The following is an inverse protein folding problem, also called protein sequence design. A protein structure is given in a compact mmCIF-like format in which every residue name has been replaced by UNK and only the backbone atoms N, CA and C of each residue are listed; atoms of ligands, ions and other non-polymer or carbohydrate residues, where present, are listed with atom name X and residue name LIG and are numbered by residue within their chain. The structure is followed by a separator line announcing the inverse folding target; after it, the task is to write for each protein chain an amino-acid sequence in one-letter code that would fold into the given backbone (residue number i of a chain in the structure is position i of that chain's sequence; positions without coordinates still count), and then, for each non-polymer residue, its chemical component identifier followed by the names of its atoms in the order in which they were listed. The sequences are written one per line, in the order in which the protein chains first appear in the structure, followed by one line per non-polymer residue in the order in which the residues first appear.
data_IF_638445504777
#
_entry.id   IF_638445504777
#
_cell.length_a   1.000
_cell.length_b   1.000
_cell.length_c   1.000
_cell.angle_alpha   90.00
_cell.angle_beta   90.00
_cell.angle_gamma   90.00
#
_symmetry.space_group_name_H-M   'P 1'
#
loop_
_entity.id
_entity.type
_entity.pdbx_description
1 polymer ?
#
# COMPACT_ATOMS: atom_id res chain seq x y z
N UNK A 1 9.93 28.93 -16.03
CA UNK A 1 8.11 28.34 -15.78
C UNK A 1 8.28 27.02 -16.83
N UNK A 2 8.80 27.30 -17.84
CA UNK A 2 8.85 26.33 -18.65
C UNK A 2 10.24 25.41 -18.73
N UNK A 3 11.16 25.47 -18.09
CA UNK A 3 11.92 25.16 -18.13
C UNK A 3 12.08 24.23 -17.03
N UNK A 4 11.35 24.47 -16.42
CA UNK A 4 11.24 23.72 -14.98
C UNK A 4 9.75 22.27 -15.91
N UNK A 5 9.38 22.39 -15.98
CA UNK A 5 8.43 21.81 -16.79
C UNK A 5 9.10 20.54 -17.55
N UNK A 6 9.64 21.35 -18.50
CA UNK A 6 10.70 20.40 -19.55
C UNK A 6 11.49 19.38 -18.96
N UNK A 7 12.38 20.07 -17.67
CA UNK A 7 12.95 19.25 -16.65
C UNK A 7 12.03 18.37 -16.04
N UNK A 8 11.03 18.47 -15.67
CA UNK A 8 10.61 17.63 -14.94
C UNK A 8 8.85 16.51 -15.29
N UNK A 9 8.60 17.45 -16.38
CA UNK A 9 7.46 16.80 -17.40
C UNK A 9 7.14 14.93 -17.13
N UNK A 10 8.66 14.64 -17.48
CA UNK A 10 8.89 12.75 -17.50
C UNK A 10 9.13 12.40 -16.50
N UNK A 11 8.80 12.76 -14.96
CA UNK A 11 9.60 12.62 -13.87
C UNK A 11 8.62 12.14 -12.79
N UNK A 12 7.67 12.23 -13.80
CA UNK A 12 5.95 12.17 -12.44
C UNK A 12 6.08 10.26 -12.21
N UNK A 13 6.12 9.99 -10.80
CA UNK A 13 6.07 8.74 -10.29
C UNK A 13 7.47 8.44 -9.96
N UNK A 14 8.60 9.24 -10.43
CA UNK A 14 9.88 9.29 -9.90
C UNK A 14 10.24 9.22 -8.50
N UNK A 15 10.84 8.98 -7.41
CA UNK A 15 11.14 9.25 -6.25
C UNK A 15 12.16 10.16 -6.10
N UNK A 16 12.22 11.34 -5.44
CA UNK A 16 13.62 11.98 -5.15
C UNK A 16 13.64 12.26 -4.15
N UNK A 17 14.98 12.80 -3.65
CA UNK A 17 15.40 12.75 -2.37
C UNK A 17 15.21 14.62 -2.46
N UNK A 18 14.55 15.31 -1.53
CA UNK A 18 14.75 16.84 -1.31
C UNK A 18 14.39 17.52 0.12
N UNK A 19 14.51 18.75 -0.13
CA UNK A 19 14.84 19.05 1.64
C UNK A 19 14.12 19.97 1.80
N UNK A 20 13.28 19.70 3.15
CA UNK A 20 12.14 20.85 3.37
C UNK A 20 12.64 22.35 3.90
N UNK A 21 11.96 23.19 3.32
CA UNK A 21 12.32 24.51 3.28
C UNK A 21 11.42 25.48 3.78
N UNK A 22 9.91 24.69 3.97
CA UNK A 22 8.86 25.54 4.48
C UNK A 22 7.97 25.20 5.17
N UNK A 23 7.43 24.82 6.34
CA UNK A 23 6.40 23.79 6.68
C UNK A 23 5.11 24.99 7.09
N UNK A 24 3.96 24.90 6.16
CA UNK A 24 2.80 26.02 6.58
C UNK A 24 1.75 24.59 7.07
N UNK A 25 0.30 25.26 7.50
CA UNK A 25 -0.26 24.42 8.04
C UNK A 25 -1.47 23.42 6.73
N UNK A 26 -1.42 24.18 5.53
CA UNK A 26 -2.32 23.17 4.82
C UNK A 26 -0.93 22.71 3.58
N UNK A 27 0.15 23.04 3.60
CA UNK A 27 1.48 22.52 2.98
C UNK A 27 2.72 22.33 3.14
N UNK A 28 3.66 21.87 2.66
CA UNK A 28 4.80 22.14 2.74
C UNK A 28 5.63 22.29 1.59
N UNK A 29 6.60 22.94 1.43
CA UNK A 29 7.38 23.40 0.30
C UNK A 29 9.05 22.70 0.50
N UNK A 30 9.14 21.28 -0.76
CA UNK A 30 10.28 20.74 -0.39
C UNK A 30 11.42 21.52 -1.51
N UNK A 31 12.14 21.54 -1.63
CA UNK A 31 13.41 21.54 -2.22
C UNK A 31 13.97 20.89 -2.91
N UNK A 32 14.01 20.11 -4.29
CA UNK A 32 13.70 18.87 -5.05
C UNK A 32 15.40 19.08 -6.12
N UNK A 33 15.92 20.16 -5.90
CA UNK A 33 16.95 20.27 -6.95
C UNK A 33 16.61 21.64 -7.47
N UNK A 34 16.08 21.71 -8.46
CA UNK A 34 16.38 22.52 -10.00
C UNK A 34 15.06 23.69 -9.29
N UNK A 35 14.06 23.25 -8.59
CA UNK A 35 12.83 24.00 -8.30
C UNK A 35 12.26 23.52 -7.25
N UNK A 36 11.56 24.02 -6.60
CA UNK A 36 10.88 23.84 -5.36
C UNK A 36 9.35 23.14 -5.86
N UNK A 37 8.78 22.10 -5.02
CA UNK A 37 7.58 21.62 -4.81
C UNK A 37 6.95 21.53 -4.09
N UNK A 38 5.64 21.32 -3.87
CA UNK A 38 4.79 21.65 -2.93
C UNK A 38 3.99 19.90 -2.44
N UNK A 39 4.21 19.60 -1.22
CA UNK A 39 3.29 19.07 -0.60
C UNK A 39 2.22 19.01 0.17
N UNK A 40 0.42 18.63 -0.19
CA UNK A 40 -0.28 19.47 0.27
C UNK A 40 -0.44 18.35 1.02
N UNK A 41 -1.45 19.02 2.20
CA UNK A 41 -1.63 18.06 3.66
C UNK A 41 -2.22 16.51 2.71
N UNK A 42 -3.09 16.57 1.96
CA UNK A 42 -3.53 15.20 1.68
C UNK A 42 -2.40 14.60 0.96
N UNK A 43 -1.06 14.91 0.52
CA UNK A 43 -0.44 14.20 0.41
C UNK A 43 1.14 13.76 1.06
N UNK A 44 0.92 14.11 1.95
CA UNK A 44 1.72 13.94 3.43
C UNK A 44 1.24 12.71 4.50
N UNK A 45 2.22 12.04 4.98
CA UNK A 45 1.78 10.77 6.05
C UNK A 45 1.27 11.72 7.43
N UNK A 46 0.24 11.12 7.69
CA UNK A 46 -1.02 12.18 8.83
C UNK A 46 0.13 12.00 10.41
N UNK A 47 0.46 11.15 10.61
CA UNK A 47 1.82 10.87 11.39
C UNK A 47 2.84 11.07 12.19
N UNK A 48 3.49 11.87 10.64
CA UNK A 48 4.92 12.53 10.33
C UNK A 48 4.79 14.29 10.57
N UNK A 49 5.82 14.49 11.35
CA UNK A 49 5.94 15.75 11.54
C UNK A 49 7.28 16.44 10.69
N UNK A 50 6.85 17.32 9.85
CA UNK A 50 7.54 17.77 9.07
C UNK A 50 8.96 19.05 10.02
N UNK A 51 10.28 18.95 9.24
CA UNK A 51 10.91 20.16 9.76
C UNK A 51 11.66 20.71 8.91
N UNK A 52 11.55 22.07 8.53
CA UNK A 52 12.60 22.78 7.78
C UNK A 52 14.24 22.61 7.95
N UNK A 53 14.68 22.21 6.71
CA UNK A 53 16.22 21.61 6.55
C UNK A 53 16.25 20.04 6.79
N UNK A 54 15.02 19.39 7.18
CA UNK A 54 15.33 18.07 7.04
C UNK A 54 15.49 17.56 5.46
N UNK A 55 16.32 16.34 5.46
CA UNK A 55 16.17 15.87 4.12
C UNK A 55 14.66 14.89 3.88
N UNK A 56 14.43 14.56 3.02
CA UNK A 56 12.64 13.77 2.88
C UNK A 56 12.98 13.27 1.33
N UNK A 57 12.09 12.21 1.13
CA UNK A 57 11.66 11.40 0.08
C UNK A 57 10.51 11.62 -0.17
N UNK A 58 10.47 11.69 -1.31
CA UNK A 58 8.98 12.19 -1.79
C UNK A 58 8.98 11.74 -3.58
N UNK A 59 7.55 10.90 -3.91
CA UNK A 59 7.37 10.83 -5.48
C UNK A 59 6.66 12.21 -6.34
N UNK A 60 7.44 12.61 -7.61
CA UNK A 60 6.34 13.41 -8.08
C UNK A 60 5.17 12.79 -8.63
N UNK A 61 4.02 13.57 -8.33
CA UNK A 61 2.50 13.74 -8.56
C UNK A 61 1.89 13.98 -10.03
N UNK A 62 2.89 15.44 -10.33
CA UNK A 62 1.95 16.31 -11.11
C UNK A 62 2.94 17.45 -11.91
N UNK A 63 3.17 17.77 -12.31
CA UNK A 63 3.96 18.35 -13.29
C UNK A 63 3.08 19.38 -14.06
N UNK A 64 3.08 20.52 -13.96
CA UNK A 64 2.53 21.95 -14.29
C UNK A 64 2.94 22.94 -15.21
N UNK A 65 2.33 22.68 -16.69
CA UNK A 65 3.24 23.61 -17.18
C UNK A 65 2.66 25.13 -17.55
N UNK A 66 1.42 25.27 -16.72
CA UNK A 66 1.09 27.06 -16.43
C UNK A 66 0.38 26.50 -15.22
N UNK A 67 0.83 27.33 -13.98
CA UNK A 67 0.36 27.34 -13.27
C UNK A 67 0.40 28.40 -12.46
N UNK A 68 -0.73 29.03 -11.32
CA UNK A 68 -0.51 30.40 -10.65
C UNK A 68 0.17 29.98 -8.99
N UNK A 69 0.45 28.79 -9.14
CA UNK A 69 0.85 28.11 -7.87
C UNK A 69 1.87 26.92 -8.03
N UNK A 70 2.64 26.32 -7.44
CA UNK A 70 3.76 25.24 -7.56
C UNK A 70 3.06 24.23 -8.92
N UNK A 71 4.09 24.47 -9.20
CA UNK A 71 4.20 23.96 -10.70
C UNK A 71 4.45 22.23 -10.07
N UNK A 72 5.27 21.93 -9.80
CA UNK A 72 5.64 20.38 -9.13
C UNK A 72 4.63 19.96 -7.68
N UNK A 73 4.21 19.10 -7.82
CA UNK A 73 3.40 18.37 -7.13
C UNK A 73 4.17 17.35 -6.40
N UNK A 74 4.08 16.93 -5.18
CA UNK A 74 5.12 15.59 -4.17
C UNK A 74 3.95 14.96 -3.53
N UNK A 75 4.30 14.05 -3.22
CA UNK A 75 3.86 13.23 -2.04
C UNK A 75 4.79 12.08 -1.40
N UNK A 76 4.03 11.66 -0.51
CA UNK A 76 4.96 10.45 0.45
C UNK A 76 3.49 9.65 1.20
N UNK A 77 2.26 10.13 0.31
CA UNK A 77 1.04 9.45 0.70
C UNK A 77 0.33 8.38 -0.52
N UNK A 78 1.37 8.38 -1.54
CA UNK A 78 0.56 7.66 -2.29
C UNK A 78 1.12 5.87 -2.83
N UNK A 79 0.02 5.25 -2.99
CA UNK A 79 0.66 3.51 -3.16
C UNK A 79 2.56 3.62 -4.12
N UNK A 80 2.36 4.52 -4.55
CA UNK A 80 4.06 4.63 -5.56
C UNK A 80 4.48 4.93 -4.98
N UNK A 81 4.85 5.96 -3.90
CA UNK A 81 5.62 5.93 -2.84
C UNK A 81 6.20 5.04 -2.20
N UNK A 82 5.47 3.49 -2.23
CA UNK A 82 6.06 2.71 -0.85
C UNK A 82 6.40 2.02 -2.24
N UNK A 83 5.79 1.57 -3.66
CA UNK A 83 6.35 0.81 -4.24
C UNK A 83 7.73 1.17 -4.86
N UNK A 84 8.12 3.16 -5.35
CA UNK A 84 9.47 3.23 -5.12
C UNK A 84 10.43 2.80 -3.85
N UNK A 85 10.15 2.63 -2.87
CA UNK A 85 10.60 1.97 -1.54
C UNK A 85 11.11 0.84 -1.42
N UNK A 86 10.02 0.16 -2.16
CA UNK A 86 10.45 -1.41 -2.63
C UNK A 86 11.55 -1.86 -3.49
N UNK A 87 11.43 -1.10 -4.91
CA UNK A 87 12.64 -1.00 -5.56
C UNK A 87 13.92 -0.81 -5.25
N UNK A 88 14.13 0.23 -4.06
CA UNK A 88 14.92 0.79 -3.43
C UNK A 88 15.67 -0.26 -2.76
N UNK A 89 14.92 -0.96 -2.06
CA UNK A 89 15.37 -1.71 -0.95
C UNK A 89 15.42 -3.51 -1.57
N UNK A 90 14.99 -3.62 -2.35
CA UNK A 90 14.50 -5.53 -2.90
C UNK A 90 15.12 -4.98 -4.55
N UNK A 91 16.39 -5.61 -4.72
CA UNK A 91 17.07 -5.50 -6.02
C UNK A 91 15.94 -6.99 -7.11
N UNK A 92 15.32 -7.76 -6.01
CA UNK A 92 14.76 -8.73 -7.10
C UNK A 92 13.70 -8.20 -7.62
N UNK A 93 12.90 -6.71 -6.74
CA UNK A 93 11.93 -6.25 -7.62
C UNK A 93 12.30 -5.02 -8.38
N UNK A 94 13.86 -4.31 -8.07
CA UNK A 94 14.22 -3.83 -9.07
C UNK A 94 14.33 -4.05 -10.68
N UNK A 95 14.95 -5.60 -10.66
CA UNK A 95 15.27 -6.06 -11.28
C UNK A 95 14.40 -6.86 -12.27
N UNK A 96 12.98 -6.99 -12.01
CA UNK A 96 11.80 -7.44 -12.58
C UNK A 96 11.86 -9.23 -12.16
N UNK A 97 12.32 -9.42 -11.43
CA UNK A 97 12.23 -10.90 -11.18
C UNK A 97 10.89 -11.21 -10.11
N UNK A 98 10.93 -10.49 -9.24
CA UNK A 98 9.51 -9.98 -8.42
C UNK A 98 8.96 -8.99 -8.92
N UNK A 99 7.29 -9.13 -8.88
CA UNK A 99 6.23 -7.94 -9.47
C UNK A 99 5.70 -7.89 -8.59
N UNK A 100 5.48 -6.33 -7.84
CA UNK A 100 4.06 -5.93 -7.25
C UNK A 100 3.16 -5.57 -7.85
N UNK A 101 2.06 -6.74 -7.80
CA UNK A 101 0.83 -6.87 -8.34
C UNK A 101 -0.10 -5.92 -8.26
N UNK A 102 -0.25 -5.53 -6.79
CA UNK A 102 -1.35 -4.23 -6.46
C UNK A 102 -0.72 -3.40 -4.95
N UNK A 103 -1.02 -2.86 -4.94
CA UNK A 103 -0.78 -2.28 -3.68
C UNK A 103 -1.77 -1.23 -3.26
N UNK A 104 -2.42 -1.48 -1.31
CA UNK A 104 -3.64 -0.70 -1.31
C UNK A 104 -2.78 0.20 0.35
N UNK A 105 -3.21 1.33 0.18
CA UNK A 105 -2.25 1.92 1.08
C UNK A 105 -3.73 3.11 2.19
N UNK A 106 -3.41 2.84 3.44
CA UNK A 106 -3.83 4.15 4.33
C UNK A 106 -2.81 4.56 5.34
N UNK A 107 -1.83 5.42 4.39
CA UNK A 107 -0.87 6.15 4.68
C UNK A 107 -1.21 6.54 6.43
N UNK A 108 0.24 6.48 6.80
CA UNK A 108 0.84 6.42 8.62
C UNK A 108 -0.06 5.61 9.42
N UNK A 109 -0.85 4.11 8.66
CA UNK A 109 -1.91 3.25 9.53
C UNK A 109 -1.13 1.94 8.80
N UNK A 110 -1.63 1.28 7.65
CA UNK A 110 -1.52 0.27 7.02
C UNK A 110 -1.52 0.37 6.05
N UNK A 111 -0.35 -0.72 4.98
CA UNK A 111 0.08 -1.30 3.66
C UNK A 111 -0.02 -2.33 3.40
N UNK A 112 -1.04 -2.85 2.16
CA UNK A 112 -0.79 -4.17 1.81
C UNK A 112 -0.12 -4.36 0.66
N UNK A 113 0.71 -5.13 0.17
CA UNK A 113 1.14 -5.36 -1.30
C UNK A 113 1.45 -6.91 -1.14
N UNK A 114 0.90 -7.17 -2.67
CA UNK A 114 0.33 -8.53 -3.30
C UNK A 114 2.07 -8.08 -4.57
N UNK A 115 2.75 -9.65 -4.10
CA UNK A 115 3.87 -9.65 -5.06
C UNK A 115 3.62 -10.83 -5.55
N UNK A 116 4.58 -11.06 -6.83
CA UNK A 116 4.55 -12.21 -7.54
C UNK A 116 5.94 -12.55 -8.26
N UNK A 117 6.56 -13.86 -8.12
CA UNK A 117 7.69 -14.31 -8.23
C UNK A 117 7.76 -14.93 -9.74
N UNK A 118 8.43 -14.17 -10.67
CA UNK A 118 8.68 -14.96 -12.26
C UNK A 118 9.99 -15.84 -12.31
N UNK A 119 10.49 -16.19 -10.63
CA UNK A 119 10.84 -17.18 -10.78
C UNK A 119 10.73 -18.01 -9.82
N UNK A 120 10.58 -19.07 -10.22
CA UNK A 120 9.91 -20.43 -9.54
C UNK A 120 10.85 -20.68 -8.24
N UNK A 121 11.98 -20.69 -8.20
CA UNK A 121 13.30 -20.80 -7.16
C UNK A 121 13.44 -19.76 -6.06
N UNK A 122 12.65 -18.41 -6.18
CA UNK A 122 12.21 -16.95 -5.56
C UNK A 122 11.21 -17.21 -4.64
N UNK A 123 11.17 -17.11 -3.38
CA UNK A 123 10.56 -16.30 -2.81
C UNK A 123 10.17 -14.96 -2.29
N UNK A 124 9.05 -14.66 -3.21
CA UNK A 124 8.78 -13.26 -3.11
C UNK A 124 8.38 -12.25 -2.17
N UNK A 125 8.15 -12.93 -0.71
CA UNK A 125 7.73 -12.56 0.38
C UNK A 125 8.86 -12.52 1.24
N UNK A 126 9.52 -13.79 1.27
CA UNK A 126 10.74 -13.89 1.74
C UNK A 126 11.98 -12.70 1.39
N UNK A 127 12.01 -12.73 0.16
CA UNK A 127 13.00 -11.37 -0.66
C UNK A 127 12.71 -10.46 -0.05
N UNK A 128 11.03 -10.14 -0.38
CA UNK A 128 10.68 -8.28 0.30
C UNK A 128 10.95 -8.16 2.16
N UNK A 129 10.91 -9.24 2.77
CA UNK A 129 11.55 -9.06 3.84
C UNK A 129 12.75 -8.89 4.55
N UNK A 130 13.70 -9.37 3.56
CA UNK A 130 14.64 -9.68 4.14
C UNK A 130 15.66 -10.41 4.64
N UNK A 131 16.81 -10.87 5.17
CA UNK A 131 17.22 -11.64 6.02
C UNK A 131 16.95 -10.39 7.47
N UNK A 132 16.28 -11.38 8.72
CA UNK A 132 15.95 -10.45 9.51
C UNK A 132 15.17 -9.91 9.70
N UNK A 133 14.34 -9.36 8.70
CA UNK A 133 13.55 -8.45 8.70
C UNK A 133 13.86 -7.40 7.90
N UNK A 134 15.39 -7.11 7.47
CA UNK A 134 15.81 -6.05 7.34
C UNK A 134 15.75 -5.38 6.69
N UNK A 135 15.37 -5.26 4.59
CA UNK A 135 14.67 -4.79 3.59
C UNK A 135 13.33 -4.28 4.42
N UNK A 136 12.23 -5.11 5.03
CA UNK A 136 10.97 -4.31 5.32
C UNK A 136 10.79 -3.46 6.40
N UNK A 137 11.77 -3.60 7.23
CA UNK A 137 12.29 -2.91 8.67
C UNK A 137 12.34 -1.45 8.16
N UNK A 138 13.71 -1.09 7.74
CA UNK A 138 14.03 -0.29 6.16
C UNK A 138 12.84 0.90 5.88
N UNK A 139 12.26 -0.20 5.40
CA UNK A 139 10.64 0.43 4.58
C UNK A 139 9.77 1.01 5.89
N UNK A 140 9.69 0.19 6.42
CA UNK A 140 8.50 0.46 7.80
C UNK A 140 8.99 2.05 8.27
N UNK A 141 10.25 2.10 8.87
CA UNK A 141 10.91 3.17 9.80
C UNK A 141 10.92 4.56 8.39
N UNK A 142 11.30 4.08 7.18
CA UNK A 142 10.48 5.73 6.31
C UNK A 142 9.60 6.12 6.46
N UNK A 143 8.24 4.93 6.26
CA UNK A 143 6.99 5.61 6.45
C UNK A 143 6.30 5.92 7.91
N UNK A 144 7.14 6.19 9.05
CA UNK A 144 7.40 6.51 10.26
C UNK A 144 6.11 5.29 11.08
N UNK A 145 6.45 4.05 10.65
CA UNK A 145 5.95 2.88 11.47
C UNK A 145 4.59 2.39 10.87
N UNK A 146 3.92 2.82 9.47
CA UNK A 146 3.22 1.93 9.30
C UNK A 146 3.50 1.21 8.78
N UNK A 147 2.67 -0.44 9.42
CA UNK A 147 2.42 -1.46 9.19
C UNK A 147 2.21 -1.87 7.68
N UNK A 148 3.16 -3.05 7.49
CA UNK A 148 3.33 -3.67 6.25
C UNK A 148 2.63 -4.72 6.01
N UNK A 149 1.73 -5.75 5.23
CA UNK A 149 1.17 -6.47 4.97
C UNK A 149 2.09 -7.54 3.59
N UNK A 150 2.94 -8.26 3.40
CA UNK A 150 3.82 -8.94 2.30
C UNK A 150 2.28 -9.85 2.10
N UNK A 151 1.94 -9.95 0.74
CA UNK A 151 1.40 -11.06 0.49
C UNK A 151 1.39 -11.67 -1.13
N UNK A 152 1.34 -13.00 -1.16
CA UNK A 152 1.23 -13.76 -2.57
C UNK A 152 0.22 -12.92 -3.31
N UNK A 153 0.20 -12.55 -4.85
CA UNK A 153 -0.57 -12.39 -5.47
C UNK A 153 -0.65 -14.34 -6.15
N UNK A 154 -2.13 -13.99 -6.06
CA UNK A 154 -2.61 -15.57 -7.46
C UNK A 154 -3.25 -14.77 -8.14
N UNK A 155 -4.00 -15.60 -9.04
CA UNK A 155 -4.55 -15.80 -10.25
C UNK A 155 -6.03 -16.47 -9.56
N UNK A 156 -6.12 -17.11 -8.95
CA UNK A 156 -7.20 -17.73 -8.37
C UNK A 156 -7.62 -16.89 -6.71
N UNK A 157 -8.85 -16.69 -7.17
CA UNK A 157 -9.31 -15.23 -7.06
C UNK A 157 -9.79 -15.39 -4.98
N UNK A 158 -9.72 -16.94 -4.89
CA UNK A 158 -10.16 -17.04 -3.21
C UNK A 158 -9.10 -17.18 -2.55
N UNK A 159 -7.81 -17.57 -3.06
CA UNK A 159 -6.38 -17.81 -3.01
C UNK A 159 -6.13 -16.59 -2.60
N UNK A 160 -6.01 -15.51 -3.52
CA UNK A 160 -6.33 -13.72 -3.46
C UNK A 160 -6.53 -13.27 -2.33
N UNK A 161 -8.08 -13.53 -2.11
CA UNK A 161 -8.59 -12.86 -0.93
C UNK A 161 -7.72 -13.11 -0.14
N UNK A 162 -7.68 -14.64 0.52
CA UNK A 162 -7.30 -15.27 1.91
C UNK A 162 -5.85 -14.64 2.24
N UNK A 163 -4.99 -15.03 0.96
CA UNK A 163 -3.74 -13.97 1.28
C UNK A 163 -3.80 -12.75 1.36
N UNK A 164 -4.74 -11.85 0.97
CA UNK A 164 -4.88 -10.25 0.68
C UNK A 164 -5.62 -9.85 2.45
N UNK A 165 -6.06 -10.71 3.60
CA UNK A 165 -6.25 -10.79 4.79
C UNK A 165 -5.32 -11.11 5.77
N UNK A 166 -4.28 -11.06 5.62
CA UNK A 166 -3.16 -11.35 6.22
C UNK A 166 -2.91 -10.37 6.62
N UNK A 167 -2.28 -10.26 8.50
CA UNK A 167 -1.50 -11.81 8.86
C UNK A 167 -2.73 -12.76 9.11
N UNK A 168 -4.11 -12.31 9.01
CA UNK A 168 -4.74 -13.29 9.72
C UNK A 168 -4.83 -14.47 9.00
N UNK A 169 -5.87 -15.82 9.08
CA UNK A 169 -5.20 -17.12 8.38
C UNK A 169 -6.90 -17.87 8.49
N UNK A 170 -7.55 -18.26 7.10
CA UNK A 170 -8.72 -17.90 6.53
C UNK A 170 -9.17 -19.58 6.36
N UNK A 171 -9.94 -20.34 6.83
CA UNK A 171 -10.65 -21.86 6.06
C UNK A 171 -10.77 -21.63 5.04
N UNK A 172 -11.95 -21.08 4.64
CA UNK A 172 -12.68 -21.11 3.24
C UNK A 172 -13.11 -19.80 2.80
N UNK A 173 -13.31 -19.64 1.62
CA UNK A 173 -14.10 -18.52 0.79
C UNK A 173 -15.12 -19.03 -0.14
N UNK A 174 -16.22 -18.37 0.28
CA UNK A 174 -17.13 -18.96 -0.57
C UNK A 174 -17.76 -17.74 -1.40
N UNK A 175 -18.75 -18.26 -2.37
CA UNK A 175 -19.26 -17.09 -2.92
C UNK A 175 -20.56 -16.31 -2.21
N UNK A 176 -20.42 -14.98 -2.53
CA UNK A 176 -21.56 -14.38 -1.66
C UNK A 176 -22.83 -13.89 -2.29
N UNK A 177 -23.58 -14.74 -2.47
CA UNK A 177 -24.77 -15.20 -3.68
C UNK A 177 -26.02 -13.97 -3.35
N UNK A 178 -25.80 -12.96 -2.20
CA UNK A 178 -26.59 -11.88 -2.20
C UNK A 178 -26.02 -10.73 -2.53
N UNK A 179 -24.36 -10.40 -3.27
CA UNK A 179 -23.98 -9.62 -3.49
C UNK A 179 -22.90 -9.79 -4.53
N UNK A 180 -23.15 -8.80 -5.50
CA UNK A 180 -22.48 -9.11 -7.08
C UNK A 180 -21.03 -8.94 -7.00
N UNK A 181 -20.00 -9.75 -6.95
CA UNK A 181 -18.70 -9.63 -6.84
C UNK A 181 -18.44 -9.82 -5.75
N UNK A 182 -19.20 -10.68 -4.60
CA UNK A 182 -18.94 -10.66 -3.39
C UNK A 182 -18.64 -12.03 -2.88
N UNK A 183 -17.72 -12.23 -2.09
CA UNK A 183 -17.03 -13.08 -1.23
C UNK A 183 -17.51 -12.88 0.00
N UNK A 184 -17.33 -14.72 0.94
CA UNK A 184 -17.44 -14.69 2.06
C UNK A 184 -16.25 -15.55 2.68
N UNK A 185 -15.16 -14.83 3.49
CA UNK A 185 -14.76 -15.57 3.90
C UNK A 185 -14.41 -15.61 5.55
N UNK A 186 -14.28 -17.42 5.45
CA UNK A 186 -14.66 -17.77 6.93
C UNK A 186 -13.28 -17.93 7.54
N UNK A 187 -13.41 -17.35 9.04
CA UNK A 187 -11.84 -17.83 9.60
C UNK A 187 -11.67 -18.49 11.07
N UNK A 188 -11.43 -18.87 11.58
CA UNK A 188 -11.34 -19.43 12.53
C UNK A 188 -11.78 -18.15 13.59
N UNK A 189 -12.59 -19.45 14.67
CA UNK A 189 -13.34 -17.39 15.75
C UNK A 189 -12.05 -16.71 16.16
N UNK A 190 -10.82 -17.40 16.26
CA UNK A 190 -9.79 -16.46 17.10
C UNK A 190 -9.18 -15.73 16.32
N UNK A 191 -9.63 -15.61 15.19
CA UNK A 191 -8.78 -15.16 14.22
C UNK A 191 -10.05 -13.78 13.36
N UNK A 192 -10.88 -13.66 13.90
CA UNK A 192 -12.32 -12.70 13.43
C UNK A 192 -11.58 -11.62 13.29
N UNK A 193 -11.21 -10.67 14.87
CA UNK A 193 -10.37 -10.07 15.31
C UNK A 193 -9.61 -9.17 14.30
N UNK A 194 -8.52 -10.09 13.38
CA UNK A 194 -7.11 -9.98 13.10
C UNK A 194 -7.71 -9.75 11.64
N UNK A 195 -8.13 -10.71 11.17
CA UNK A 195 -8.89 -10.58 9.93
C UNK A 195 -9.37 -9.09 9.66
N UNK A 196 -10.62 -8.76 10.35
CA UNK A 196 -11.37 -7.16 10.08
C UNK A 196 -10.13 -6.31 10.93
N UNK A 197 -9.58 -6.21 11.33
CA UNK A 197 -8.33 -5.66 11.93
C UNK A 197 -8.74 -4.36 12.84
N UNK A 198 -8.48 -3.45 13.49
CA UNK A 198 -8.92 -2.41 13.81
C UNK A 198 -9.47 -1.32 13.45
N UNK A 199 -10.51 -0.93 13.18
CA UNK A 199 -11.96 0.32 12.55
C UNK A 199 -11.85 -0.96 11.31
N UNK A 200 -11.47 -1.81 11.27
CA UNK A 200 -12.07 -2.91 9.63
C UNK A 200 -10.70 -2.60 9.29
N UNK A 201 -9.71 -1.54 9.15
CA UNK A 201 -8.88 -1.69 8.29
C UNK A 201 -8.28 -2.84 7.60
N UNK A 202 -7.93 -3.80 8.31
CA UNK A 202 -7.39 -4.93 7.41
C UNK A 202 -8.34 -5.49 6.18
N UNK A 203 -9.52 -5.25 6.24
CA UNK A 203 -10.48 -5.79 5.59
C UNK A 203 -10.87 -4.91 4.41
N UNK A 204 -10.66 -3.33 4.98
CA UNK A 204 -11.09 -2.60 3.68
C UNK A 204 -10.27 -2.47 2.76
N UNK A 205 -8.51 -2.70 3.22
CA UNK A 205 -7.58 -2.31 2.24
C UNK A 205 -7.65 -3.76 1.80
N UNK A 206 -7.87 -5.20 2.16
CA UNK A 206 -8.10 -6.38 1.08
C UNK A 206 -9.04 -6.04 0.01
N UNK A 207 -10.26 -4.94 0.18
CA UNK A 207 -11.84 -5.09 -0.49
C UNK A 207 -10.66 -3.76 -1.17
N UNK A 208 -10.07 -2.82 -1.50
CA UNK A 208 -9.62 -2.34 -1.97
C UNK A 208 -8.70 -2.66 -3.21
N UNK A 209 -7.51 -3.68 -2.54
CA UNK A 209 -6.86 -3.90 -3.53
C UNK A 209 -7.00 -5.20 -4.40
N UNK A 210 -7.84 -5.77 -3.51
CA UNK A 210 -8.58 -6.92 -4.44
C UNK A 210 -9.54 -6.83 -5.32
N UNK A 211 -10.36 -5.73 -5.03
CA UNK A 211 -11.67 -5.13 -5.67
C UNK A 211 -12.89 -5.93 -6.34
N UNK A 212 -12.59 -6.81 -4.78
CA UNK A 212 -13.59 -7.27 -4.10
C UNK A 212 -14.30 -7.23 -2.92
N UNK A 213 -15.76 -7.32 -3.00
CA UNK A 213 -16.25 -7.34 -1.79
C UNK A 213 -16.53 -8.60 -1.00
N UNK A 214 -15.65 -8.29 0.51
CA UNK A 214 -15.51 -9.68 1.17
C UNK A 214 -15.99 -9.19 2.48
N UNK A 215 -17.18 -10.27 3.04
CA UNK A 215 -17.43 -10.17 4.33
C UNK A 215 -16.88 -11.38 5.25
N UNK A 216 -16.32 -10.90 6.31
CA UNK A 216 -15.43 -11.78 6.78
C UNK A 216 -16.67 -12.34 8.12
N UNK A 217 -16.76 -13.69 8.13
CA UNK A 217 -17.26 -14.46 8.71
C UNK A 217 -16.42 -15.83 9.75
N UNK A 218 -16.94 -15.79 11.28
CA UNK A 218 -16.17 -16.81 12.30
C UNK A 218 -16.73 -17.89 11.67
N UNK A 219 -16.01 -19.28 11.85
CA UNK A 219 -16.34 -20.46 11.91
C UNK A 219 -17.63 -20.98 11.98
N UNK A 220 -17.86 -20.31 13.40
CA UNK A 220 -19.12 -20.62 14.45
C UNK A 220 -20.44 -20.01 13.46
N UNK A 221 -20.49 -18.95 12.54
CA UNK A 221 -21.50 -18.39 12.49
C UNK A 221 -21.54 -18.91 11.00
N UNK A 222 -20.69 -19.50 10.47
CA UNK A 222 -20.85 -19.91 8.53
C UNK A 222 -21.41 -21.28 8.99
N UNK A 223 -21.22 -21.97 10.28
CA UNK A 223 -21.81 -23.72 10.50
C UNK A 223 -23.43 -23.11 10.96
N UNK A 224 -23.16 -22.25 11.64
CA UNK A 224 -25.05 -21.96 12.13
C UNK A 224 -25.44 -21.58 10.96
N UNK A 225 -25.09 -20.94 10.00
CA UNK A 225 -26.01 -20.59 8.72
C UNK A 225 -26.02 -21.53 7.92
N UNK A 226 -24.97 -22.34 7.81
CA UNK A 226 -25.42 -23.83 6.87
C UNK A 226 -26.37 -24.77 7.40
N UNK A 227 -26.28 -24.83 8.20
CA UNK A 227 -27.98 -25.46 8.93
C UNK A 227 -28.37 -24.98 8.60
N UNK A 228 -28.78 -23.40 8.93
CA UNK A 228 -30.36 -22.98 9.02
C UNK A 228 -31.03 -23.00 7.20
N UNK A 229 -29.59 -23.01 6.35
CA UNK A 229 -30.08 -23.16 4.94
C UNK A 229 -30.27 -24.46 4.76
N UNK A 230 -29.76 -25.66 5.30
CA UNK A 230 -30.25 -27.25 4.98
C UNK A 230 -31.34 -27.19 5.61
N UNK A 231 -31.92 -26.52 6.43
CA UNK A 231 -33.09 -26.74 7.23
C UNK A 231 -34.36 -26.11 6.61
N UNK A 232 -34.18 -25.35 5.34
CA UNK A 232 -35.14 -24.52 4.95
C UNK A 232 -35.45 -25.18 3.44
#
# INVERSE_FOLDING_TARGET
KALVYEEYCDKVDEMVLGTIETVEEKFVIVNIGKTIAMMKKSAQIPTEHYKEGDNILVVITEVNKETKGAQVLVSRATPVFVRRLFEREVPEIYNGIIEIKAIARDPGERCKIAVYSHNENIDPIGACIGPRGSRVQTIIEELNGEKIDIFEWSDNISELIANALSPSVGVAVIPNENVKDGLIVVVPDNQLSLAIGKRGKNARLAVKLTNHKIDIKSESEEGSYQVRKVSN
#
